data_IF_118655656230
#
_entry.id   IF_118655656230
#
_cell.length_a   1.000
_cell.length_b   1.000
_cell.length_c   1.000
_cell.angle_alpha   90.00
_cell.angle_beta   90.00
_cell.angle_gamma   90.00
#
_symmetry.space_group_name_H-M   'P 1'
#
loop_
_entity.id
_entity.type
_entity.pdbx_description
1 polymer ?
#
# COMPACT_ATOMS: atom_id res chain seq x y z
N UNK A 1 -35.67 -1.18 70.13
CA UNK A 1 -34.52 0.26 69.33
C UNK A 1 -34.23 -1.22 68.04
N UNK A 2 -34.86 -0.89 66.97
CA UNK A 2 -34.97 -1.60 65.68
C UNK A 2 -33.62 -1.09 64.95
N UNK A 3 -32.29 -1.61 64.50
CA UNK A 3 -31.12 -1.30 64.14
C UNK A 3 -31.75 -1.60 62.16
N UNK A 4 -31.96 -0.53 61.56
CA UNK A 4 -31.69 -0.12 60.03
C UNK A 4 -30.23 -0.26 59.72
N UNK A 5 -30.49 -1.31 58.68
CA UNK A 5 -28.97 -1.66 58.11
C UNK A 5 -29.78 -1.03 56.53
N UNK A 6 -28.71 -0.11 56.10
CA UNK A 6 -28.76 0.53 54.95
C UNK A 6 -27.82 -0.27 54.04
N UNK A 7 -28.31 -1.11 53.00
CA UNK A 7 -27.31 -1.67 51.90
C UNK A 7 -26.83 -0.84 50.79
N UNK A 8 -25.67 -0.54 50.93
CA UNK A 8 -25.49 0.34 49.86
C UNK A 8 -24.79 -0.41 48.91
N UNK A 9 -25.83 -0.74 47.53
CA UNK A 9 -25.28 -1.05 46.37
C UNK A 9 -24.30 -0.47 45.50
N UNK A 10 -23.14 -0.61 45.04
CA UNK A 10 -22.72 0.01 44.47
C UNK A 10 -22.79 -0.83 42.92
N UNK A 11 -23.06 0.37 42.29
CA UNK A 11 -23.58 -0.35 41.05
C UNK A 11 -22.01 0.09 39.96
N UNK A 12 -21.16 -0.94 39.91
CA UNK A 12 -19.81 -0.76 39.28
C UNK A 12 -20.33 -1.01 37.59
N UNK A 13 -20.19 0.80 37.30
CA UNK A 13 -20.55 0.41 35.68
C UNK A 13 -19.25 0.33 35.18
N UNK A 14 -18.82 -1.37 34.55
CA UNK A 14 -17.97 -0.95 33.36
C UNK A 14 -18.64 -0.30 32.05
N UNK A 15 -17.55 0.19 32.64
CA UNK A 15 -17.24 1.53 31.05
C UNK A 15 -16.60 0.01 30.25
N UNK A 16 -17.46 -0.52 29.00
CA UNK A 16 -16.50 -1.26 28.19
C UNK A 16 -16.24 0.10 27.01
N UNK A 17 -14.97 -0.43 27.05
CA UNK A 17 -14.04 1.15 26.28
C UNK A 17 -14.73 0.60 24.86
N UNK A 18 -15.75 1.08 24.14
CA UNK A 18 -16.16 0.46 22.49
C UNK A 18 -14.48 0.91 21.91
N UNK A 19 -13.61 0.12 21.69
CA UNK A 19 -12.73 -0.30 21.02
C UNK A 19 -12.62 0.65 19.54
N UNK A 20 -12.73 1.76 18.60
CA UNK A 20 -13.16 2.13 17.48
C UNK A 20 -12.92 1.05 16.78
N UNK A 21 -13.83 0.54 15.69
CA UNK A 21 -13.80 -0.30 14.93
C UNK A 21 -12.98 0.08 13.80
N UNK A 22 -11.68 -0.17 14.20
CA UNK A 22 -10.15 -0.43 14.00
C UNK A 22 -10.01 -1.41 12.37
N UNK A 23 -10.38 -1.49 11.70
CA UNK A 23 -9.95 -2.51 11.03
C UNK A 23 -9.52 -2.82 9.68
N UNK A 24 -8.42 -2.94 9.53
CA UNK A 24 -7.24 -3.03 9.03
C UNK A 24 -7.51 -4.55 7.68
N UNK A 25 -6.90 -4.47 6.48
CA UNK A 25 -7.51 -5.04 5.50
C UNK A 25 -6.36 -6.10 4.88
N UNK A 26 -5.87 -7.44 4.89
CA UNK A 26 -5.36 -7.88 4.02
C UNK A 26 -5.48 -8.52 3.04
N UNK A 27 -4.42 -8.47 1.87
CA UNK A 27 -4.62 -9.44 0.45
C UNK A 27 -4.51 -11.04 0.99
N UNK A 28 -5.78 -11.36 0.38
CA UNK A 28 -6.19 -12.67 1.17
C UNK A 28 -6.48 -13.21 -0.17
N UNK A 29 -5.99 -14.48 -0.64
CA UNK A 29 -6.30 -15.85 -1.31
C UNK A 29 -7.56 -16.26 -1.04
N UNK A 30 -8.52 -17.02 -2.29
CA UNK A 30 -9.88 -17.47 -1.65
C UNK A 30 -9.65 -18.96 -0.68
N UNK A 31 -8.29 -19.56 -0.76
CA UNK A 31 -7.85 -20.33 0.04
C UNK A 31 -7.43 -19.88 1.77
N UNK A 32 -7.85 -18.58 1.80
CA UNK A 32 -7.63 -18.19 3.37
C UNK A 32 -5.90 -17.36 3.45
N UNK A 33 -5.07 -17.92 2.69
CA UNK A 33 -3.74 -17.31 2.97
C UNK A 33 -3.35 -16.43 2.16
N UNK A 34 -3.07 -15.35 3.46
CA UNK A 34 -2.59 -13.65 3.69
C UNK A 34 -1.25 -13.69 2.42
N UNK A 35 -1.28 -12.22 2.32
CA UNK A 35 0.00 -11.95 1.76
C UNK A 35 1.00 -11.35 2.59
N UNK A 36 2.27 -11.95 3.60
CA UNK A 36 3.34 -11.08 3.33
C UNK A 36 4.76 -10.84 2.81
N UNK A 37 5.53 -10.18 2.93
CA UNK A 37 7.23 -10.70 2.86
C UNK A 37 7.59 -11.79 4.14
N UNK A 38 8.28 -12.48 3.23
CA UNK A 38 9.56 -13.84 3.65
C UNK A 38 10.34 -13.17 5.02
N UNK A 39 10.80 -11.92 4.27
CA UNK A 39 12.14 -11.20 5.00
C UNK A 39 11.96 -10.12 5.55
N UNK A 40 13.11 -9.51 6.68
CA UNK A 40 13.24 -8.37 7.49
C UNK A 40 12.98 -6.98 6.85
N UNK A 41 13.23 -6.87 5.13
CA UNK A 41 14.02 -5.75 4.45
C UNK A 41 13.10 -5.83 3.42
N UNK A 42 12.48 -4.93 2.70
CA UNK A 42 12.16 -4.74 1.52
C UNK A 42 12.93 -3.49 0.51
N UNK A 43 13.78 -4.14 -0.34
CA UNK A 43 14.34 -3.34 -0.94
C UNK A 43 13.45 -2.78 -2.08
N UNK A 44 13.52 -1.58 -2.32
CA UNK A 44 12.41 -1.03 -3.59
C UNK A 44 13.60 0.20 -3.85
N UNK A 45 13.51 0.52 -5.46
CA UNK A 45 14.50 1.07 -6.14
C UNK A 45 13.26 2.27 -7.21
N UNK A 46 13.71 3.33 -6.76
CA UNK A 46 13.15 4.47 -7.55
C UNK A 46 14.00 4.88 -8.73
N UNK A 47 13.02 5.02 -9.87
CA UNK A 47 13.47 5.54 -10.91
C UNK A 47 12.90 6.84 -11.38
N UNK A 48 13.45 8.15 -10.98
CA UNK A 48 13.12 9.14 -10.69
C UNK A 48 13.19 10.16 -12.42
N UNK A 49 14.41 9.57 -12.95
CA UNK A 49 14.80 10.17 -14.14
C UNK A 49 13.95 10.99 -15.07
N UNK A 50 12.71 10.57 -15.60
CA UNK A 50 11.70 11.20 -16.03
C UNK A 50 10.34 12.20 -15.62
N UNK A 51 10.85 11.80 -14.22
CA UNK A 51 10.15 13.27 -13.60
C UNK A 51 10.54 14.15 -12.94
N UNK A 52 11.86 14.22 -12.75
CA UNK A 52 12.88 15.18 -12.27
C UNK A 52 12.41 16.85 -12.81
N UNK A 53 11.90 16.58 -14.42
CA UNK A 53 11.42 17.89 -14.95
C UNK A 53 9.81 18.83 -14.44
N UNK A 54 8.97 17.57 -13.14
CA UNK A 54 8.34 17.99 -12.93
C UNK A 54 7.95 18.16 -11.32
N UNK A 55 9.20 17.72 -10.99
CA UNK A 55 9.05 17.66 -9.30
C UNK A 55 10.76 17.58 -8.65
N UNK A 56 11.45 18.55 -7.88
CA UNK A 56 12.86 18.61 -7.68
C UNK A 56 12.94 17.10 -6.78
N UNK A 57 14.35 16.39 -7.72
CA UNK A 57 14.82 15.04 -6.99
C UNK A 57 14.57 15.26 -5.72
N UNK A 58 15.12 16.01 -4.60
CA UNK A 58 15.38 15.88 -3.36
C UNK A 58 13.70 15.96 -2.54
N UNK A 59 13.19 16.71 -3.44
CA UNK A 59 11.56 16.15 -2.96
C UNK A 59 10.71 14.99 -3.06
N UNK A 60 11.68 14.46 -4.57
CA UNK A 60 11.03 13.07 -4.94
C UNK A 60 11.75 12.51 -3.82
N UNK A 61 13.13 12.06 -3.00
CA UNK A 61 13.92 11.56 -2.46
C UNK A 61 12.77 11.53 -0.66
N UNK A 62 12.87 13.16 -0.95
CA UNK A 62 12.19 12.91 1.12
C UNK A 62 10.73 12.16 0.65
N UNK A 63 10.09 12.48 -0.02
CA UNK A 63 8.88 11.91 -0.37
C UNK A 63 8.58 10.51 -0.15
N UNK A 64 9.34 9.82 -0.86
CA UNK A 64 9.22 8.16 -1.10
C UNK A 64 9.78 7.52 0.02
N UNK A 65 11.27 7.78 0.15
CA UNK A 65 11.73 7.95 1.93
C UNK A 65 11.18 8.03 3.11
N UNK A 66 10.60 9.12 2.87
CA UNK A 66 9.36 9.39 3.95
C UNK A 66 8.45 8.37 4.56
N UNK A 67 7.74 7.95 3.07
CA UNK A 67 7.04 7.11 3.00
C UNK A 67 7.04 5.82 3.57
N UNK A 68 8.27 5.61 2.97
CA UNK A 68 8.87 4.09 3.70
C UNK A 68 9.15 3.89 4.95
N UNK A 69 9.76 4.69 5.73
CA UNK A 69 9.74 5.71 6.82
C UNK A 69 8.54 5.19 8.14
N UNK A 70 7.35 5.65 7.40
CA UNK A 70 6.21 5.74 8.21
C UNK A 70 5.79 4.40 8.78
N UNK A 71 5.83 3.13 7.56
CA UNK A 71 5.63 1.87 7.95
C UNK A 71 6.67 1.30 8.52
N UNK A 72 7.94 1.75 8.42
CA UNK A 72 9.16 1.14 9.25
C UNK A 72 9.81 1.73 10.70
N UNK A 73 9.13 3.04 10.85
CA UNK A 73 9.60 3.65 11.91
C UNK A 73 8.14 3.95 13.19
N UNK A 74 7.96 2.88 13.57
CA UNK A 74 5.73 2.85 14.03
C UNK A 74 6.57 3.41 15.42
N UNK A 75 5.79 4.42 16.14
CA UNK A 75 6.48 5.25 17.08
C UNK A 75 6.69 4.08 18.75
N UNK A 76 5.88 2.90 18.27
CA UNK A 76 6.44 1.79 19.15
C UNK A 76 7.74 0.82 18.51
N UNK A 77 8.36 0.00 18.79
CA UNK A 77 9.17 -0.77 18.27
C UNK A 77 8.66 -1.94 18.40
N UNK A 78 7.33 -2.16 17.17
CA UNK A 78 6.25 -3.74 17.29
C UNK A 78 7.07 -4.31 16.01
N UNK A 79 7.76 -3.79 15.03
CA UNK A 79 7.53 -4.07 13.72
C UNK A 79 8.90 -4.63 13.52
N UNK A 80 9.25 -5.91 12.89
CA UNK A 80 10.64 -5.92 12.31
C UNK A 80 11.22 -5.72 10.87
N UNK A 81 10.16 -4.91 10.14
CA UNK A 81 9.71 -4.30 8.66
C UNK A 81 10.42 -3.55 8.70
N UNK A 82 11.69 -3.20 7.51
CA UNK A 82 12.43 -2.06 7.09
C UNK A 82 12.26 -2.04 5.71
N UNK A 83 11.48 -0.82 5.38
CA UNK A 83 11.81 -0.81 3.51
C UNK A 83 12.63 0.06 3.64
N UNK A 84 14.01 -0.42 2.63
CA UNK A 84 14.46 0.56 2.46
C UNK A 84 14.55 1.13 0.68
N UNK A 85 14.72 2.20 0.29
CA UNK A 85 14.54 2.75 -0.52
C UNK A 85 15.98 3.49 -1.32
N UNK A 86 16.33 2.88 -2.39
CA UNK A 86 17.68 3.48 -3.77
C UNK A 86 17.16 4.00 -4.50
N UNK A 87 17.75 4.87 -5.22
CA UNK A 87 17.34 5.57 -6.09
C UNK A 87 18.62 5.24 -7.31
N UNK A 88 18.25 4.94 -8.14
CA UNK A 88 18.82 4.76 -9.50
C UNK A 88 18.78 6.42 -10.80
N UNK A 89 19.37 6.69 -11.54
CA UNK A 89 19.65 7.88 -12.50
C UNK A 89 19.38 6.87 -13.25
N UNK A 90 19.60 6.15 -14.36
CA UNK A 90 19.48 4.90 -15.30
C UNK A 90 17.60 5.05 -15.54
N UNK A 91 17.52 5.34 -17.06
CA UNK A 91 16.24 5.35 -17.64
C UNK A 91 15.34 3.95 -16.87
N UNK A 92 13.89 4.92 -16.86
CA UNK A 92 12.77 3.69 -16.09
C UNK A 92 12.48 2.66 -16.79
N UNK A 93 12.71 1.36 -15.66
CA UNK A 93 12.58 0.30 -16.40
C UNK A 93 10.93 -0.28 -16.48
N UNK A 94 10.72 -1.21 -17.02
CA UNK A 94 9.38 -1.63 -16.89
C UNK A 94 8.92 -2.00 -16.01
N UNK A 95 7.72 -2.17 -15.74
CA UNK A 95 6.93 -2.50 -13.96
C UNK A 95 6.97 -4.57 -14.67
N UNK A 96 7.68 -5.32 -13.87
CA UNK A 96 8.01 -6.33 -14.87
C UNK A 96 7.61 -7.41 -12.92
N UNK A 97 6.28 -7.65 -12.71
CA UNK A 97 5.83 -8.32 -11.36
C UNK A 97 6.63 -9.61 -11.07
N UNK A 98 7.68 -10.08 -12.19
CA UNK A 98 7.77 -11.57 -12.11
C UNK A 98 9.62 -11.47 -12.11
N UNK A 99 10.12 -10.38 -11.88
CA UNK A 99 11.38 -9.90 -12.09
C UNK A 99 12.31 -10.26 -10.58
N UNK A 100 11.56 -9.87 -9.34
CA UNK A 100 11.98 -9.79 -8.08
C UNK A 100 12.54 -8.37 -7.58
N UNK A 101 12.02 -7.45 -8.39
CA UNK A 101 12.21 -6.51 -8.54
C UNK A 101 11.74 -5.43 -7.95
N UNK A 102 11.37 -5.09 -7.24
CA UNK A 102 10.42 -4.06 -6.20
C UNK A 102 11.21 -2.71 -6.78
N UNK A 103 10.11 -2.13 -7.29
CA UNK A 103 10.41 -0.55 -7.90
C UNK A 103 9.22 0.76 -7.96
N UNK A 104 9.47 1.65 -7.64
CA UNK A 104 8.86 3.19 -8.04
C UNK A 104 9.36 3.88 -9.18
N UNK A 105 8.33 3.65 -10.19
CA UNK A 105 8.11 4.08 -11.56
C UNK A 105 7.38 5.51 -11.60
N UNK A 106 7.68 6.72 -11.97
CA UNK A 106 7.11 7.61 -12.49
C UNK A 106 6.21 8.07 -13.86
N UNK A 107 5.45 7.52 -13.92
CA UNK A 107 4.44 6.97 -15.45
C UNK A 107 4.39 8.16 -15.95
N UNK A 108 5.26 9.14 -16.75
CA UNK A 108 5.18 10.73 -17.50
C UNK A 108 4.66 10.66 -19.01
N UNK A 109 4.75 9.30 -19.49
CA UNK A 109 4.50 9.14 -20.57
C UNK A 109 3.25 8.12 -21.41
N UNK A 110 2.93 7.55 -20.48
CA UNK A 110 1.79 6.17 -20.41
C UNK A 110 1.34 5.86 -19.27
N UNK A 111 -0.04 5.22 -18.81
CA UNK A 111 -1.00 5.09 -17.86
C UNK A 111 -1.81 3.71 -18.70
N UNK A 112 -0.69 2.80 -18.27
CA UNK A 112 -1.34 1.43 -19.30
C UNK A 112 -0.10 0.33 -18.88
N UNK A 113 -0.68 -1.19 -18.69
CA UNK A 113 0.27 -2.31 -19.09
C UNK A 113 1.10 -2.11 -20.07
N UNK A 114 2.84 -2.20 -19.84
CA UNK A 114 3.07 -1.62 -21.20
C UNK A 114 3.55 -3.40 -21.54
N UNK A 115 3.78 -3.84 -22.99
CA UNK A 115 3.84 -4.89 -23.44
C UNK A 115 5.35 -5.20 -23.97
N UNK A 116 6.09 -6.16 -24.21
CA UNK A 116 7.33 -6.43 -24.68
C UNK A 116 8.04 -5.37 -25.65
N UNK A 117 7.37 -4.76 -26.33
CA UNK A 117 7.62 -3.95 -27.28
C UNK A 117 7.49 -2.19 -26.59
N UNK A 118 7.38 -2.29 -25.68
CA UNK A 118 6.98 -0.56 -24.68
C UNK A 118 5.64 -0.18 -25.25
N UNK A 119 4.79 -0.82 -25.98
CA UNK A 119 3.27 0.05 -25.92
C UNK A 119 2.86 -0.42 -25.28
N UNK A 120 1.70 0.54 -25.15
CA UNK A 120 0.28 0.15 -24.08
C UNK A 120 -0.62 -1.09 -24.63
N UNK A 121 -0.68 -1.64 -23.53
CA UNK A 121 -1.98 -2.90 -23.74
C UNK A 121 -3.03 -2.60 -23.84
N UNK A 122 -4.13 -2.44 -25.38
CA UNK A 122 -4.77 -1.60 -25.02
C UNK A 122 -5.87 -2.53 -24.30
N UNK A 123 -5.84 -3.89 -23.91
CA UNK A 123 -6.84 -4.24 -22.87
C UNK A 123 -6.37 -4.03 -21.69
N UNK A 124 -5.59 -3.78 -21.39
CA UNK A 124 -5.08 -3.29 -19.68
C UNK A 124 -4.58 -1.80 -19.79
N UNK A 125 -5.12 -0.87 -20.27
CA UNK A 125 -5.64 0.47 -19.38
C UNK A 125 -5.47 0.37 -18.18
N UNK A 126 -5.05 1.43 -17.46
CA UNK A 126 -5.05 1.46 -15.95
C UNK A 126 -5.84 2.79 -15.89
N UNK A 127 -7.18 3.06 -14.97
CA UNK A 127 -7.85 4.31 -15.13
C UNK A 127 -6.97 5.45 -14.87
N UNK A 128 -7.77 7.17 -15.69
CA UNK A 128 -7.04 7.41 -15.67
C UNK A 128 -7.33 8.27 -13.94
N UNK A 129 -8.52 7.99 -13.55
CA UNK A 129 -8.40 8.22 -12.38
C UNK A 129 -7.39 8.09 -11.26
N UNK A 130 -6.90 6.57 -11.49
CA UNK A 130 -5.77 6.45 -10.07
C UNK A 130 -4.51 7.42 -10.72
N UNK A 131 -4.66 7.70 -9.40
CA UNK A 131 -3.30 8.02 -8.49
C UNK A 131 -1.73 7.74 -8.61
N UNK A 132 -2.03 6.61 -8.52
CA UNK A 132 -1.11 5.44 -8.34
C UNK A 132 -1.95 3.87 -7.93
N UNK A 133 -0.63 2.83 -8.40
CA UNK A 133 -1.08 1.76 -8.90
C UNK A 133 0.12 0.66 -8.20
N UNK A 134 -0.01 -0.34 -7.11
CA UNK A 134 0.85 -0.69 -6.52
C UNK A 134 0.45 -2.62 -7.12
N UNK A 135 1.21 -3.46 -8.17
CA UNK A 135 0.87 -4.66 -8.46
C UNK A 135 1.98 -5.31 -7.37
N UNK A 136 1.05 -6.17 -6.80
CA UNK A 136 1.91 -7.23 -5.18
C UNK A 136 1.81 -8.58 -6.51
N UNK A 137 3.10 -9.25 -6.40
CA UNK A 137 3.29 -10.47 -6.74
C UNK A 137 3.50 -11.43 -5.59
N UNK A 138 2.78 -12.30 -5.20
CA UNK A 138 2.98 -13.83 -4.27
C UNK A 138 3.36 -15.17 -4.69
N UNK A 139 3.30 -15.56 -3.64
CA UNK A 139 3.23 -16.91 -4.12
C UNK A 139 2.05 -17.95 -3.64
N UNK A 140 1.09 -18.48 -4.65
CA UNK A 140 -0.12 -18.77 -4.29
C UNK A 140 -0.36 -20.20 -3.11
N UNK A 141 0.41 -20.55 -2.79
CA UNK A 141 0.79 -21.71 -1.70
C UNK A 141 1.42 -21.28 -0.56
N UNK A 142 1.63 -20.24 -0.43
CA UNK A 142 2.04 -19.54 0.99
C UNK A 142 2.03 -18.24 1.28
N UNK A 143 1.41 -17.15 0.46
CA UNK A 143 0.86 -15.89 0.50
C UNK A 143 2.88 -14.95 0.57
N UNK A 144 3.42 -15.69 0.41
CA UNK A 144 4.69 -15.04 0.11
C UNK A 144 5.19 -14.13 -1.11
N UNK A 145 5.31 -13.05 -0.24
CA UNK A 145 5.48 -12.04 -1.24
C UNK A 145 6.82 -11.99 -2.21
N UNK A 146 7.05 -11.81 -3.42
CA UNK A 146 8.10 -12.13 -4.17
C UNK A 146 8.72 -11.03 -4.88
N UNK A 147 7.39 -10.16 -5.44
CA UNK A 147 7.88 -8.29 -5.99
C UNK A 147 6.83 -7.61 -5.53
N UNK A 148 6.71 -6.44 -5.67
CA UNK A 148 5.70 -5.24 -5.59
C UNK A 148 6.32 -3.89 -6.56
N UNK A 149 5.62 -3.54 -7.49
CA UNK A 149 5.76 -2.69 -8.61
C UNK A 149 5.14 -1.53 -7.97
N UNK A 150 5.70 -0.28 -7.85
CA UNK A 150 4.32 0.95 -7.25
C UNK A 150 4.23 1.91 -9.10
N UNK A 151 3.52 2.28 -9.15
CA UNK A 151 3.34 2.65 -10.43
C UNK A 151 2.51 4.16 -10.45
N UNK A 152 3.43 5.20 -10.25
CA UNK A 152 2.83 6.64 -9.97
C UNK A 152 2.07 7.68 -11.41
N UNK A 153 0.86 8.06 -11.44
CA UNK A 153 0.37 8.37 -12.80
C UNK A 153 0.84 10.12 -12.42
N UNK A 154 2.14 10.11 -13.24
CA UNK A 154 2.19 11.67 -13.43
C UNK A 154 2.08 12.01 -14.93
N UNK A 155 1.39 11.26 -15.76
CA UNK A 155 0.63 11.61 -16.96
C UNK A 155 -0.45 12.68 -16.67
N UNK A 156 -1.49 11.94 -15.49
CA UNK A 156 -2.60 13.00 -15.64
C UNK A 156 -2.74 13.70 -14.53
N UNK A 157 -1.49 13.54 -13.21
CA UNK A 157 -1.63 14.32 -11.91
C UNK A 157 -0.33 15.08 -12.14
N UNK A 158 -0.80 16.08 -11.36
CA UNK A 158 0.27 17.06 -10.76
C UNK A 158 0.92 16.98 -9.17
N UNK A 159 2.43 17.02 -9.23
CA UNK A 159 2.72 16.22 -7.96
C UNK A 159 3.51 17.57 -7.40
N UNK A 160 3.75 17.46 -5.69
CA UNK A 160 4.68 17.84 -5.08
C UNK A 160 4.58 17.49 -3.59
N UNK A 161 5.51 17.94 -2.95
CA UNK A 161 5.47 18.07 -1.09
C UNK A 161 4.72 19.25 -1.01
N UNK A 162 3.55 19.07 -0.86
CA UNK A 162 2.33 20.12 -0.37
C UNK A 162 2.96 20.47 1.26
N UNK A 163 3.39 20.01 2.06
CA UNK A 163 3.93 20.47 3.41
C UNK A 163 5.38 21.23 2.78
N UNK A 164 6.12 21.12 1.94
CA UNK A 164 7.07 22.37 1.82
C UNK A 164 6.71 23.01 0.87
N UNK A 165 5.94 23.38 0.44
CA UNK A 165 4.95 24.15 -0.96
C UNK A 165 3.16 24.33 -0.95
N UNK A 166 2.99 24.19 0.05
CA UNK A 166 1.56 24.52 0.34
C UNK A 166 0.74 24.89 -1.02
N UNK A 167 -0.14 24.58 -1.40
CA UNK A 167 -0.90 24.78 -3.20
C UNK A 167 -1.50 26.29 -2.45
N UNK A 168 -1.84 27.12 -3.45
CA UNK A 168 -2.36 27.83 -3.20
C UNK A 168 -3.95 28.13 -3.55
N UNK A 169 -4.86 28.86 -3.36
CA UNK A 169 -5.91 29.13 -3.58
C UNK A 169 -6.20 29.23 -5.03
N UNK A 170 -5.41 29.81 -5.77
CA UNK A 170 -5.94 29.92 -7.36
C UNK A 170 -4.30 29.04 -8.32
N UNK A 171 -3.79 28.45 -7.58
CA UNK A 171 -2.84 27.52 -7.97
C UNK A 171 -3.28 26.08 -8.68
N UNK A 172 -2.40 25.48 -9.05
CA UNK A 172 -2.74 24.31 -9.98
C UNK A 172 -3.23 23.17 -8.74
N UNK A 173 -3.83 22.25 -8.96
CA UNK A 173 -4.51 21.58 -8.09
C UNK A 173 -3.65 20.20 -8.50
N UNK A 174 -2.43 20.19 -6.85
CA UNK A 174 -1.53 18.93 -6.50
C UNK A 174 -1.87 18.29 -5.93
N UNK A 175 -1.22 17.21 -5.82
CA UNK A 175 -1.19 15.90 -5.15
C UNK A 175 0.13 15.78 -4.44
N UNK A 176 -0.59 15.31 -2.95
CA UNK A 176 0.94 14.83 -2.26
C UNK A 176 1.62 13.76 -2.40
N UNK A 177 3.17 13.50 -3.22
CA UNK A 177 3.87 12.63 -3.36
C UNK A 177 3.79 11.71 -2.31
N UNK A 178 3.87 11.90 -0.94
CA UNK A 178 4.23 11.32 0.13
C UNK A 178 3.40 10.84 0.71
N UNK A 179 1.94 11.29 0.71
CA UNK A 179 0.61 10.85 0.73
C UNK A 179 0.58 9.56 -0.12
N UNK A 180 0.17 9.82 -0.95
CA UNK A 180 -0.01 8.34 -1.76
C UNK A 180 0.71 7.59 -2.10
N UNK A 181 2.71 7.77 -2.11
CA UNK A 181 3.60 6.96 -1.75
C UNK A 181 3.34 6.22 -0.49
N UNK A 182 2.35 6.78 0.68
CA UNK A 182 2.64 6.04 1.91
C UNK A 182 1.76 5.27 1.90
N UNK A 183 -0.16 5.17 1.04
CA UNK A 183 -0.44 4.56 1.07
C UNK A 183 -0.39 3.04 -0.24
N UNK A 184 0.44 3.68 -1.47
CA UNK A 184 1.02 2.43 -2.52
C UNK A 184 1.93 1.60 -1.39
N UNK A 185 2.77 1.87 -0.53
CA UNK A 185 3.60 1.12 0.47
C UNK A 185 2.59 0.26 1.72
N UNK A 186 1.43 0.53 1.84
CA UNK A 186 0.86 -0.26 2.74
C UNK A 186 0.44 -1.23 1.93
N UNK A 187 0.05 -1.52 -0.08
CA UNK A 187 -0.34 -2.49 -0.72
C UNK A 187 1.34 -3.23 -0.38
N UNK A 188 2.13 -2.67 -0.77
CA UNK A 188 3.55 -2.96 -0.85
C UNK A 188 3.39 -4.44 0.16
N UNK A 189 3.36 -4.14 1.62
CA UNK A 189 3.21 -5.29 2.34
C UNK A 189 2.47 -6.07 2.64
N UNK A 190 1.19 -5.60 1.76
CA UNK A 190 0.30 -6.58 2.00
C UNK A 190 -1.12 -6.12 2.57
N UNK A 191 -1.47 -4.87 2.77
CA UNK A 191 -2.48 -4.65 2.86
C UNK A 191 -3.65 -4.24 1.94
N UNK A 192 -4.74 -4.12 1.95
CA UNK A 192 -5.66 -3.81 0.76
C UNK A 192 -6.18 -2.72 1.55
N UNK A 193 -7.07 -2.29 0.68
CA UNK A 193 -8.40 -1.05 1.32
C UNK A 193 -9.59 -1.39 2.28
N UNK A 194 -9.44 -0.18 2.89
CA UNK A 194 -10.42 -0.44 3.93
C UNK A 194 -11.55 -0.47 3.67
N UNK A 195 -12.56 -0.02 2.57
CA UNK A 195 -13.50 -0.11 2.44
C UNK A 195 -13.78 -0.68 0.67
N UNK A 196 -14.77 -1.17 0.49
CA UNK A 196 -15.40 -1.36 -0.30
C UNK A 196 -16.16 -0.89 -2.07
N UNK A 197 -14.77 -0.65 -3.06
CA UNK A 197 -15.85 0.00 -3.90
C UNK A 197 -17.11 0.12 -4.88
N UNK A 198 -17.77 1.10 -4.82
CA UNK A 198 -19.66 0.94 -5.19
C UNK A 198 -19.30 0.40 -6.69
N UNK A 199 -20.25 -0.52 -7.00
CA UNK A 199 -20.46 -1.17 -7.85
C UNK A 199 -19.84 -2.24 -8.52
N UNK A 200 -18.47 -2.73 -7.41
CA UNK A 200 -18.00 -3.70 -7.75
C UNK A 200 -18.46 -5.29 -8.04
N UNK A 201 -17.84 -6.20 -8.98
CA UNK A 201 -18.54 -6.91 -8.79
C UNK A 201 -17.57 -8.61 -8.43
N UNK A 202 -16.59 -8.21 -7.53
CA UNK A 202 -15.87 -8.80 -7.01
C UNK A 202 -16.39 -9.29 -5.90
N UNK A 203 -16.19 -10.81 -5.21
CA UNK A 203 -16.77 -10.58 -3.83
C UNK A 203 -16.03 -9.88 -2.92
N UNK A 204 -16.69 -9.17 -1.72
CA UNK A 204 -16.40 -7.89 -0.89
C UNK A 204 -15.47 -8.95 0.08
N UNK A 205 -14.58 -8.31 0.71
CA UNK A 205 -13.44 -9.33 1.17
C UNK A 205 -13.95 -8.78 2.68
N UNK A 206 -14.01 -9.29 3.64
CA UNK A 206 -13.63 -9.30 5.00
C UNK A 206 -12.96 -8.41 5.57
N UNK A 207 -12.37 -7.11 6.98
CA UNK A 207 -11.68 -7.19 7.97
C UNK A 207 -10.87 -7.98 8.25
N UNK A 208 -9.47 -7.59 9.21
CA UNK A 208 -9.07 -8.39 10.22
C UNK A 208 -10.00 -8.96 11.63
N UNK A 209 -10.90 -8.52 11.57
CA UNK A 209 -11.58 -9.71 12.47
C UNK A 209 -13.04 -10.42 12.05
N UNK A 210 -12.90 -10.56 10.86
CA UNK A 210 -14.06 -11.01 9.95
C UNK A 210 -15.42 -10.37 9.40
N UNK A 211 -15.22 -8.90 10.10
CA UNK A 211 -16.84 -8.40 9.38
C UNK A 211 -16.28 -7.89 7.88
N UNK A 212 -17.66 -7.79 7.41
CA UNK A 212 -17.81 -7.63 5.45
C UNK A 212 -17.28 -5.71 5.59
N UNK A 213 -16.24 -5.48 4.63
CA UNK A 213 -16.33 -4.20 4.43
C UNK A 213 -17.25 -3.43 3.85
N UNK A 214 -17.46 -2.17 4.86
CA UNK A 214 -18.31 -1.07 4.44
C UNK A 214 -17.72 -0.64 2.81
N UNK A 215 -19.26 -0.12 2.21
CA UNK A 215 -19.09 0.55 0.93
C UNK A 215 -18.57 1.79 1.15
N UNK A 216 -17.03 2.02 0.25
CA UNK A 216 -16.22 3.51 0.51
C UNK A 216 -17.39 5.05 0.20
N UNK A 217 -18.79 4.65 -0.47
CA UNK A 217 -19.75 5.92 -0.33
C UNK A 217 -20.11 5.79 1.33
N UNK A 218 -20.25 4.81 2.02
CA UNK A 218 -21.02 5.22 3.38
C UNK A 218 -20.12 5.35 4.58
N UNK A 219 -19.13 4.37 4.22
CA UNK A 219 -17.88 4.57 5.36
C UNK A 219 -17.93 5.41 6.51
N UNK A 220 -17.36 5.22 7.77
CA UNK A 220 -17.38 5.69 8.56
C UNK A 220 -15.75 6.82 8.62
N UNK A 221 -15.92 7.87 9.62
CA UNK A 221 -14.87 8.63 9.47
C UNK A 221 -13.68 8.53 9.68
N UNK A 222 -13.81 7.17 10.66
CA UNK A 222 -13.03 6.14 11.47
C UNK A 222 -11.94 5.82 10.21
N UNK A 223 -12.85 4.88 9.38
CA UNK A 223 -12.55 4.19 7.84
C UNK A 223 -12.10 5.07 7.10
N UNK A 224 -12.34 6.49 6.82
CA UNK A 224 -12.03 7.17 6.21
C UNK A 224 -10.77 8.10 6.20
N UNK A 225 -10.30 7.85 7.54
CA UNK A 225 -9.00 8.29 7.91
C UNK A 225 -7.80 7.66 7.91
N UNK A 226 -8.44 6.22 7.25
CA UNK A 226 -7.46 4.97 7.44
C UNK A 226 -6.46 5.43 6.03
N UNK A 227 -5.23 5.00 6.39
CA UNK A 227 -4.31 5.33 5.35
C UNK A 227 -4.19 4.50 3.91
N UNK A 228 -5.05 3.22 4.53
CA UNK A 228 -5.40 2.64 3.08
C UNK A 228 -6.62 2.38 2.70
N UNK A 229 -7.37 3.91 3.09
CA UNK A 229 -8.83 4.76 2.26
C UNK A 229 -8.31 4.49 0.97
N UNK A 230 -9.03 3.98 -0.27
CA UNK A 230 -8.32 3.98 -1.63
C UNK A 230 -8.85 5.56 -2.09
N UNK A 231 -9.04 6.58 -1.79
CA UNK A 231 -8.71 7.51 -2.30
C UNK A 231 -8.21 8.91 -1.59
N UNK A 232 -7.92 9.77 -1.94
CA UNK A 232 -7.28 11.36 -2.14
C UNK A 232 -7.63 12.62 -2.66
N UNK A 233 -8.05 13.28 -2.17
CA UNK A 233 -8.21 14.65 -3.00
C UNK A 233 -6.67 15.68 -3.44
N UNK A 234 -6.90 16.14 -4.13
CA UNK A 234 -5.66 17.26 -4.19
C UNK A 234 -6.09 18.07 -3.38
N UNK A 235 -4.29 18.40 -2.34
CA UNK A 235 -4.10 18.92 -1.36
C UNK A 235 -4.27 18.09 -0.20
N UNK A 236 -4.79 17.01 0.04
CA UNK A 236 -4.77 16.01 1.03
C UNK A 236 -3.25 15.43 1.37
N UNK A 237 -2.78 15.40 2.67
CA UNK A 237 -1.46 15.27 3.26
C UNK A 237 -1.14 14.33 4.64
N UNK A 238 -2.96 13.88 5.00
CA UNK A 238 -3.34 13.15 5.92
C UNK A 238 -2.37 11.84 6.44
N UNK A 239 -2.22 11.11 5.40
CA UNK A 239 -1.77 9.94 4.92
C UNK A 239 -0.51 9.82 4.59
N UNK A 240 0.41 11.26 5.42
CA UNK A 240 1.93 10.76 5.23
C UNK A 240 2.15 10.54 6.54
N UNK A 241 1.22 9.69 7.34
CA UNK A 241 1.36 9.27 9.00
C UNK A 241 0.63 8.37 8.79
N UNK A 242 0.60 6.77 9.26
CA UNK A 242 -0.48 5.84 9.79
C UNK A 242 -1.16 6.08 10.66
N UNK A 243 -2.91 5.82 10.33
CA UNK A 243 -3.25 6.07 11.49
C UNK A 243 -3.38 4.92 12.26
N UNK A 244 -4.03 4.47 13.37
CA UNK A 244 -3.76 3.46 14.26
C UNK A 244 -3.32 2.32 14.01
N UNK A 245 -4.95 2.22 13.12
CA UNK A 245 -5.37 1.08 12.37
C UNK A 245 -4.21 0.50 11.93
N UNK A 246 -3.53 1.31 10.57
CA UNK A 246 -2.49 0.94 10.23
C UNK A 246 -1.34 0.71 10.41
N UNK A 247 -1.09 1.33 11.82
CA UNK A 247 0.15 0.98 12.50
C UNK A 247 -0.27 -0.74 13.25
N UNK A 248 -1.27 -0.82 13.63
CA UNK A 248 -2.24 -2.31 14.31
C UNK A 248 -1.40 -3.15 13.00
N UNK A 249 -1.96 -2.91 12.14
CA UNK A 249 -1.49 -3.50 10.99
C UNK A 249 -0.17 -4.18 11.17
N UNK A 250 0.67 -3.41 10.37
CA UNK A 250 2.38 -3.39 10.43
C UNK A 250 2.74 -4.27 11.70
N UNK A 251 2.44 -4.02 12.74
CA UNK A 251 3.08 -4.80 14.06
C UNK A 251 2.38 -6.39 14.22
N UNK A 252 0.92 -6.43 13.97
CA UNK A 252 0.41 -7.81 13.62
C UNK A 252 0.95 -9.19 12.45
N UNK A 253 0.89 -8.32 11.34
CA UNK A 253 1.91 -8.90 10.35
C UNK A 253 3.38 -9.01 10.49
N UNK A 254 3.94 -7.99 10.87
CA UNK A 254 5.50 -8.11 11.07
C UNK A 254 5.81 -7.64 12.70
N UNK A 255 5.29 -8.41 13.14
CA UNK A 255 5.69 -8.48 14.73
C UNK A 255 7.43 -8.45 14.72
N UNK A 256 7.71 -7.58 15.82
CA UNK A 256 9.28 -7.52 15.91
C UNK A 256 9.66 -9.08 16.81
N UNK A 257 9.08 -9.45 17.61
CA UNK A 257 9.70 -10.95 18.30
C UNK A 257 9.64 -12.12 17.16
N UNK A 258 9.26 -12.07 16.20
CA UNK A 258 9.12 -13.29 14.59
C UNK A 258 10.03 -12.75 13.91
N UNK A 259 11.01 -11.55 14.19
CA UNK A 259 12.13 -11.52 12.54
C UNK A 259 12.79 -12.53 12.34
N UNK A 260 12.57 -12.71 10.73
CA UNK A 260 13.19 -13.62 10.67
C UNK A 260 15.06 -13.43 10.55
N UNK A 261 15.18 -11.93 10.66
CA UNK A 261 16.72 -11.23 11.03
C UNK A 261 17.72 -11.94 8.99
N UNK A 262 16.48 -11.98 8.66
CA UNK A 262 16.93 -11.84 6.57
C UNK A 262 16.93 -10.77 6.16
N UNK A 263 17.65 -9.89 5.61
CA UNK A 263 17.96 -9.31 5.23
C UNK A 263 18.94 -9.02 3.70
N UNK A 264 18.21 -9.67 2.56
CA UNK A 264 19.06 -9.94 1.78
C UNK A 264 18.35 -9.36 0.42
N UNK A 265 19.13 -8.06 -0.07
CA UNK A 265 18.75 -7.82 -1.25
C UNK A 265 18.36 -8.88 -1.87
N UNK A 266 17.41 -9.24 -3.24
CA UNK A 266 16.72 -9.60 -4.11
C UNK A 266 17.85 -9.78 -4.96
N UNK A 267 18.81 -10.33 -5.18
CA UNK A 267 19.69 -10.38 -6.15
C UNK A 267 19.21 -11.21 -7.48
N UNK A 268 18.94 -10.58 -8.87
CA UNK A 268 18.22 -11.38 -9.64
C UNK A 268 19.01 -12.63 -9.85
N UNK A 269 18.44 -13.70 -10.01
CA UNK A 269 19.28 -14.69 -10.50
C UNK A 269 19.76 -14.81 -12.09
N UNK A 270 20.89 -13.89 -12.18
CA UNK A 270 21.69 -13.72 -13.36
C UNK A 270 22.07 -15.22 -14.26
N UNK A 271 21.14 -15.63 -14.53
CA UNK A 271 21.10 -17.74 -14.76
C UNK A 271 22.48 -17.89 -15.91
N UNK A 272 23.81 -17.09 -15.16
CA UNK A 272 25.40 -16.97 -16.00
C UNK A 272 26.05 -17.85 -15.00
N UNK A 273 25.83 -19.63 -14.73
CA UNK A 273 26.39 -20.26 -14.45
C UNK A 273 26.22 -21.57 -15.61
N UNK A 274 27.30 -22.14 -16.29
CA UNK A 274 27.47 -23.15 -16.95
C UNK A 274 28.02 -23.93 -16.56
N UNK A 275 27.14 -24.87 -15.51
CA UNK A 275 27.46 -26.11 -14.34
C UNK A 275 27.34 -27.47 -15.23
N UNK A 276 28.00 -27.71 -15.96
CA UNK A 276 28.07 -28.67 -16.47
C UNK A 276 27.85 -30.32 -15.73
N UNK A 277 26.74 -30.38 -15.30
CA UNK A 277 26.79 -31.67 -14.23
C UNK A 277 25.29 -32.11 -14.30
N UNK A 278 25.40 -33.28 -14.90
CA UNK A 278 24.12 -34.43 -15.03
C UNK A 278 23.11 -34.81 -14.80
N UNK A 279 21.92 -34.86 -15.73
CA UNK A 279 20.75 -34.92 -16.14
C UNK A 279 19.85 -35.59 -14.67
N UNK A 280 19.40 -35.15 -13.81
CA UNK A 280 18.40 -35.96 -13.18
C UNK A 280 16.32 -34.95 -13.51
N UNK A 281 15.80 -35.93 -14.29
CA UNK A 281 14.94 -35.31 -14.85
C UNK A 281 13.87 -35.21 -13.19
N UNK A 282 13.52 -33.96 -12.83
CA UNK A 282 12.43 -34.02 -11.71
C UNK A 282 11.93 -33.17 -12.85
N UNK A 283 9.86 -33.57 -12.48
CA UNK A 283 9.08 -33.18 -13.38
C UNK A 283 8.89 -31.53 -11.98
N UNK A 284 9.66 -30.12 -12.16
CA UNK A 284 8.68 -29.49 -11.52
C UNK A 284 7.53 -28.71 -12.14
N UNK A 285 6.55 -29.31 -11.24
CA UNK A 285 5.32 -27.80 -11.60
C UNK A 285 5.36 -26.53 -11.37
N UNK A 286 5.18 -26.15 -12.42
CA UNK A 286 5.69 -24.56 -12.23
C UNK A 286 5.08 -24.28 -11.34
N UNK A 287 5.25 -22.94 -10.37
CA UNK A 287 4.76 -22.16 -9.68
C UNK A 287 3.36 -21.36 -10.33
N UNK A 288 2.48 -21.11 -9.84
CA UNK A 288 1.39 -20.31 -10.79
C UNK A 288 1.48 -19.23 -9.84
N UNK A 289 1.94 -17.97 -10.10
CA UNK A 289 2.34 -16.77 -9.29
C UNK A 289 0.91 -15.86 -9.94
N UNK A 290 0.24 -15.36 -8.56
CA UNK A 290 -0.97 -14.67 -9.43
C UNK A 290 -0.18 -12.87 -9.16
N UNK A 291 -0.62 -11.98 -9.99
CA UNK A 291 0.17 -10.87 -9.72
C UNK A 291 -1.76 -10.28 -9.45
N UNK A 292 -1.93 -8.94 -8.51
CA UNK A 292 -2.92 -8.62 -8.10
C UNK A 292 -2.63 -6.74 -8.44
N UNK A 293 -3.22 -6.15 -9.01
CA UNK A 293 -2.81 -4.65 -9.33
C UNK A 293 -3.98 -4.09 -8.31
N UNK A 294 -3.67 -3.07 -7.55
CA UNK A 294 -4.55 -2.18 -6.90
C UNK A 294 -4.27 -0.70 -6.49
N UNK A 295 -5.48 -0.26 -7.53
CA UNK A 295 -5.31 1.50 -7.72
C UNK A 295 -5.55 2.25 -6.93
N UNK A 296 -4.83 3.31 -6.32
CA UNK A 296 -5.51 4.28 -5.52
C UNK A 296 -6.31 5.64 -6.70
N UNK A 297 -7.43 5.56 -6.43
CA UNK A 297 -8.76 6.33 -6.66
C UNK A 297 -8.49 7.62 -6.00
N UNK A 298 -9.14 8.85 -6.74
CA UNK A 298 -9.70 10.08 -6.34
C UNK A 298 -11.19 9.29 -6.71
N UNK A 299 -11.27 10.04 -5.45
CA UNK A 299 -12.87 10.22 -4.73
C UNK A 299 -13.20 11.25 -4.93
N UNK A 300 -14.03 11.82 -5.80
CA UNK A 300 -14.76 13.11 -6.06
C UNK A 300 -16.05 13.16 -5.18
N UNK A 301 -15.88 13.71 -3.74
CA UNK A 301 -16.95 13.41 -2.89
C UNK A 301 -17.74 15.40 -3.36
N UNK A 302 -18.79 14.59 -4.00
CA UNK A 302 -19.80 15.93 -4.81
C UNK A 302 -20.37 16.46 -3.22
N UNK A 303 -19.88 17.79 -2.57
CA UNK A 303 -20.68 18.60 -1.58
C UNK A 303 -21.74 18.79 -1.98
N UNK A 304 -22.72 17.95 -1.24
CA UNK A 304 -24.24 18.37 -1.71
C UNK A 304 -24.36 19.90 -0.98
N UNK A 305 -23.97 21.13 -1.74
CA UNK A 305 -24.87 22.09 -1.52
C UNK A 305 -26.18 22.39 -0.94
N UNK A 306 -26.04 22.42 0.69
CA UNK A 306 -27.39 22.92 0.84
C UNK A 306 -27.54 24.40 0.91
N UNK A 307 -28.73 24.17 -0.15
CA UNK A 307 -29.41 25.27 -0.64
C UNK A 307 -30.49 25.64 0.26
N UNK A 308 -30.08 26.65 1.52
CA UNK A 308 -30.95 27.70 2.41
C UNK A 308 -31.93 28.42 1.30
#
# INVERSE_FOLDING_TARGET
MKRAYVVLAACVATLAATRPAEAYVRYTLASGVTFKWPQSCVMLTAYPADFVSRMPLDQIMSATTGAADAWSTVSDPCTYLDIMVDYSTAAMPRANPRDQQSMVIFRTMTWCKLQPDGLCDPAAMYDPAALALTTVSARMSTGQITDADIEVNALYFMWGDLVVNPPTPTGPQLHDLRNAMTHEMGHLIGLDHTCFPPGSTMPRPDDDMGQPLPDCNVASEAVIETTMFPSANSGDVDKRTLAPDDQRAVCEIYPAADDPNVCKPVVPDDGGGCDCGAAARSTAATPVAAALAVAFFIWRRRRRGSAS
#
